data_IF_580674054261
#
_entry.id   IF_580674054261
#
_cell.length_a   1.000
_cell.length_b   1.000
_cell.length_c   1.000
_cell.angle_alpha   90.00
_cell.angle_beta   90.00
_cell.angle_gamma   90.00
#
_symmetry.space_group_name_H-M   'P 1'
#
loop_
_entity.id
_entity.type
_entity.pdbx_description
1 polymer ?
#
# COMPACT_ATOMS: atom_id res chain seq x y z
N UNK A 1 -6.21 -5.01 12.16
CA UNK A 1 -5.36 -4.96 10.38
C UNK A 1 -6.56 -5.42 9.87
N UNK A 2 -6.75 -4.53 8.67
CA UNK A 2 -8.33 -4.87 7.95
C UNK A 2 -7.31 -4.98 6.36
N UNK A 3 -7.66 -6.52 5.65
CA UNK A 3 -6.70 -6.46 4.20
C UNK A 3 -8.05 -6.57 3.64
N UNK A 4 -7.84 -5.52 2.69
CA UNK A 4 -8.64 -5.48 1.55
C UNK A 4 -8.30 -5.98 -0.08
N UNK A 5 -9.25 -6.66 -0.98
CA UNK A 5 -8.83 -7.86 -1.70
C UNK A 5 -9.98 -6.83 -2.60
N UNK A 6 -8.66 -6.50 -4.05
CA UNK A 6 -9.74 -5.88 -4.72
C UNK A 6 -9.79 -6.55 -6.37
N UNK A 7 -10.41 -6.35 -7.36
CA UNK A 7 -10.36 -6.58 -8.58
C UNK A 7 -9.04 -6.45 -9.13
N UNK A 8 -8.03 -6.76 -10.27
CA UNK A 8 -6.45 -6.57 -10.47
C UNK A 8 -6.31 -5.14 -11.69
N UNK A 9 -8.16 -4.47 -12.04
CA UNK A 9 -7.73 -3.42 -12.68
C UNK A 9 -8.33 -2.12 -11.68
N UNK A 10 -8.67 -2.48 -10.57
CA UNK A 10 -8.80 -1.07 -9.78
C UNK A 10 -7.15 -0.75 -9.22
N UNK A 11 -7.62 0.87 -9.36
CA UNK A 11 -6.57 1.94 -8.74
C UNK A 11 -6.26 1.65 -7.36
N UNK A 12 -5.16 1.35 -6.96
CA UNK A 12 -4.88 0.94 -5.49
C UNK A 12 -4.92 2.11 -4.59
N UNK A 13 -5.35 3.88 -5.17
CA UNK A 13 -5.36 4.66 -4.18
C UNK A 13 -6.67 4.40 -4.27
N UNK A 14 -7.89 3.98 -4.54
CA UNK A 14 -9.24 3.63 -4.15
C UNK A 14 -9.09 3.22 -2.62
N UNK A 15 -8.36 2.74 -2.49
CA UNK A 15 -8.18 1.89 -1.39
C UNK A 15 -7.61 2.57 0.00
N UNK A 16 -7.27 3.90 -0.63
CA UNK A 16 -6.09 4.41 0.51
C UNK A 16 -7.10 5.10 1.45
N UNK A 17 -7.91 5.91 1.15
CA UNK A 17 -9.21 6.21 2.50
C UNK A 17 -9.86 5.18 2.93
N UNK A 18 -10.08 4.42 2.34
CA UNK A 18 -11.00 3.27 2.93
C UNK A 18 -10.07 2.64 4.57
N UNK A 19 -8.92 1.98 3.78
CA UNK A 19 -8.02 1.44 4.74
C UNK A 19 -7.59 2.78 5.92
N UNK A 20 -7.19 3.93 5.71
CA UNK A 20 -7.36 4.98 6.78
C UNK A 20 -8.66 5.27 7.55
N UNK A 21 -9.65 4.96 7.22
CA UNK A 21 -10.74 5.51 8.02
C UNK A 21 -11.03 4.87 9.94
N UNK A 22 -9.99 4.10 10.56
CA UNK A 22 -10.00 3.42 11.33
C UNK A 22 -8.54 4.07 12.32
N UNK A 23 -7.24 4.56 11.55
CA UNK A 23 -5.99 4.90 11.93
C UNK A 23 -5.79 5.66 11.92
N UNK A 24 -5.23 6.61 12.29
CA UNK A 24 -4.25 8.20 12.32
C UNK A 24 -2.45 7.60 12.78
N UNK A 25 -2.21 7.36 11.74
CA UNK A 25 -0.69 7.13 11.88
C UNK A 25 0.11 8.42 11.40
N UNK A 26 1.16 8.56 12.68
CA UNK A 26 2.67 9.43 11.71
C UNK A 26 2.43 10.10 10.61
N UNK A 27 2.73 8.94 9.91
CA UNK A 27 3.31 9.43 8.30
C UNK A 27 2.53 8.18 7.32
N UNK A 28 1.96 8.58 6.29
CA UNK A 28 1.82 7.68 5.28
C UNK A 28 2.88 7.68 3.98
N UNK A 29 3.68 6.32 4.12
CA UNK A 29 4.47 6.10 2.63
C UNK A 29 3.60 5.44 1.64
N UNK A 30 3.78 6.13 0.05
CA UNK A 30 3.49 5.57 -0.35
C UNK A 30 3.70 6.22 -2.02
N UNK A 31 3.62 5.28 -3.07
CA UNK A 31 3.99 5.20 -4.46
C UNK A 31 3.85 6.67 -5.15
N UNK A 32 4.23 7.24 -5.89
CA UNK A 32 4.16 8.87 -6.54
C UNK A 32 2.88 8.45 -7.33
N UNK A 33 2.52 7.55 -7.51
CA UNK A 33 0.82 7.30 -8.35
C UNK A 33 -0.16 7.40 -7.23
N UNK A 34 0.13 7.58 -5.79
CA UNK A 34 -1.00 8.67 -4.67
C UNK A 34 -0.50 10.13 -5.07
N UNK A 35 0.31 10.48 -5.66
CA UNK A 35 0.44 11.78 -5.49
C UNK A 35 -1.38 12.32 -6.43
N UNK A 36 -2.21 12.78 -4.94
CA UNK A 36 -3.50 13.40 -5.76
C UNK A 36 -3.84 14.58 -4.44
N UNK A 37 -3.82 15.48 -5.27
CA UNK A 37 -4.37 16.23 -4.08
C UNK A 37 -5.33 16.23 -2.90
N UNK A 38 -6.56 15.25 -3.45
CA UNK A 38 -7.58 15.22 -2.51
C UNK A 38 -7.25 14.03 -1.41
N UNK A 39 -6.17 13.51 -1.90
CA UNK A 39 -5.22 12.39 0.05
C UNK A 39 -4.64 13.10 0.00
N UNK A 40 -3.75 13.79 -0.42
CA UNK A 40 -2.37 14.90 0.47
C UNK A 40 -3.29 15.70 1.11
N UNK A 41 -4.85 16.51 0.98
CA UNK A 41 -5.05 17.33 2.00
C UNK A 41 -5.78 16.59 3.20
N UNK A 42 -6.40 15.41 2.59
CA UNK A 42 -6.87 14.54 3.70
C UNK A 42 -5.81 13.62 4.74
N UNK A 43 -4.56 13.85 4.37
CA UNK A 43 -3.95 13.38 5.30
C UNK A 43 -3.27 14.43 6.31
N UNK A 44 -3.48 15.62 5.74
CA UNK A 44 -3.41 16.71 6.13
C UNK A 44 -3.58 17.36 7.50
N UNK A 45 -5.20 17.36 6.62
CA UNK A 45 -6.27 17.37 7.54
C UNK A 45 -6.00 16.25 9.03
N UNK A 46 -6.11 15.20 8.32
CA UNK A 46 -6.04 14.32 9.92
C UNK A 46 -4.54 14.18 10.77
N UNK A 47 -3.88 15.30 10.41
CA UNK A 47 -2.38 15.52 10.77
C UNK A 47 -1.48 14.14 10.74
N UNK A 48 -1.79 13.62 9.48
CA UNK A 48 -0.96 12.52 8.96
C UNK A 48 0.16 12.72 7.86
N UNK A 49 1.71 12.92 8.32
CA UNK A 49 2.39 12.94 7.00
C UNK A 49 2.33 12.40 5.90
N UNK A 50 1.88 13.14 4.79
CA UNK A 50 2.06 12.46 3.76
C UNK A 50 3.49 12.15 3.16
N UNK A 51 4.49 11.18 3.25
CA UNK A 51 5.74 10.55 2.57
C UNK A 51 5.24 10.13 1.23
N UNK A 52 5.12 11.12 0.56
CA UNK A 52 4.99 10.71 -1.41
C UNK A 52 5.62 11.41 -2.48
N UNK A 53 6.49 10.80 -2.84
CA UNK A 53 7.02 11.61 -4.09
C UNK A 53 6.32 12.62 -4.96
N UNK A 54 6.46 13.51 -4.89
CA UNK A 54 5.78 14.09 -5.83
C UNK A 54 5.80 13.89 -7.71
N UNK A 55 4.85 13.63 -8.67
CA UNK A 55 4.85 13.66 -9.88
C UNK A 55 5.42 14.44 -9.92
N UNK A 56 6.28 14.35 -11.43
CA UNK A 56 7.04 14.73 -12.66
C UNK A 56 6.46 16.10 -12.98
N UNK A 57 4.77 16.06 -13.14
CA UNK A 57 4.29 16.96 -13.71
C UNK A 57 3.62 18.54 -12.72
N UNK A 58 4.12 17.70 -11.91
CA UNK A 58 3.57 18.79 -10.52
C UNK A 58 4.50 19.86 -10.48
N UNK A 59 4.11 21.22 -10.70
CA UNK A 59 3.95 22.91 -10.76
C UNK A 59 4.92 22.63 -9.25
N UNK A 60 4.25 22.90 -8.62
CA UNK A 60 5.00 22.86 -6.78
C UNK A 60 4.99 21.40 -6.46
N UNK A 61 6.91 21.17 -6.24
CA UNK A 61 7.07 20.29 -5.82
C UNK A 61 6.74 20.45 -4.05
N UNK A 62 6.42 19.32 -3.52
CA UNK A 62 6.19 18.99 -1.87
C UNK A 62 7.71 18.38 -1.79
N UNK A 63 8.24 19.15 -0.33
CA UNK A 63 9.15 18.33 0.18
C UNK A 63 8.78 17.09 0.92
N UNK A 64 9.87 16.12 0.68
CA UNK A 64 9.36 14.64 0.96
C UNK A 64 10.39 14.06 1.62
N UNK A 65 10.13 13.36 2.66
CA UNK A 65 11.35 12.38 3.44
C UNK A 65 12.01 11.58 2.74
N UNK A 66 13.07 11.66 2.02
CA UNK A 66 13.70 10.36 1.23
C UNK A 66 13.63 9.42 2.29
N UNK A 67 14.33 9.36 3.14
CA UNK A 67 14.63 8.86 4.19
C UNK A 67 13.68 7.96 4.68
N UNK A 68 12.89 8.57 5.17
CA UNK A 68 11.60 7.63 5.45
C UNK A 68 10.73 6.85 4.53
N UNK A 69 10.97 7.76 3.04
CA UNK A 69 10.28 6.71 2.11
C UNK A 69 11.37 5.40 1.89
N UNK A 70 12.30 5.53 1.98
CA UNK A 70 13.00 4.35 1.60
C UNK A 70 12.79 2.76 2.52
N UNK A 71 12.11 2.99 3.93
CA UNK A 71 11.41 2.36 4.55
C UNK A 71 10.01 1.46 3.64
N UNK A 72 9.49 1.68 2.89
CA UNK A 72 8.72 1.25 1.50
C UNK A 72 8.95 0.09 1.21
N UNK A 73 10.69 -0.34 1.20
CA UNK A 73 11.28 -0.95 0.96
C UNK A 73 11.36 -2.50 1.65
N UNK A 74 10.54 -2.28 2.93
CA UNK A 74 10.47 -3.48 3.47
C UNK A 74 9.05 -4.00 3.17
N UNK A 75 8.03 -3.41 2.79
CA UNK A 75 6.72 -3.62 2.24
C UNK A 75 6.70 -4.32 1.00
N UNK A 76 7.64 -3.84 -0.15
CA UNK A 76 7.80 -4.39 -1.45
C UNK A 76 9.24 -5.72 -1.09
N UNK A 77 9.46 -5.40 -0.14
CA UNK A 77 10.61 -7.45 -0.18
C UNK A 77 9.16 -8.11 0.62
N UNK A 78 8.54 -7.72 1.24
CA UNK A 78 7.43 -8.63 1.52
C UNK A 78 6.79 -9.20 0.48
N UNK A 79 6.11 -8.34 -0.55
CA UNK A 79 5.35 -8.70 -1.37
C UNK A 79 6.19 -9.30 -2.30
N UNK A 80 7.43 -8.76 -2.96
CA UNK A 80 8.28 -9.63 -3.62
C UNK A 80 8.37 -11.56 -3.15
N UNK A 81 8.52 -11.45 -1.66
CA UNK A 81 8.61 -13.16 -1.20
C UNK A 81 7.14 -13.49 -1.38
N UNK A 82 6.20 -13.15 -1.08
CA UNK A 82 4.39 -13.47 -1.64
C UNK A 82 4.43 -13.91 -2.88
N UNK A 83 5.14 -13.08 -3.85
CA UNK A 83 4.93 -13.26 -5.29
C UNK A 83 6.18 -14.66 -5.41
N UNK A 84 6.65 -15.48 -4.85
CA UNK A 84 7.33 -16.86 -5.05
C UNK A 84 6.45 -17.46 -4.27
N UNK A 85 5.29 -18.14 -4.41
CA UNK A 85 4.12 -18.34 -4.20
C UNK A 85 3.31 -18.55 -5.74
N UNK A 86 3.34 -19.23 -6.59
CA UNK A 86 3.24 -19.26 -7.46
C UNK A 86 1.09 -18.93 -8.15
N UNK A 87 0.72 -19.85 -6.86
CA UNK A 87 -0.83 -19.38 -7.12
C UNK A 87 -1.41 -18.11 -7.09
N UNK A 88 -0.74 -17.56 -5.66
CA UNK A 88 -0.81 -15.97 -4.96
C UNK A 88 -0.87 -15.24 -6.24
N UNK A 89 0.80 -15.15 -6.73
CA UNK A 89 1.13 -14.32 -7.69
C UNK A 89 -0.06 -14.11 -8.97
N UNK A 90 -0.50 -15.15 -9.13
CA UNK A 90 -1.37 -15.29 -10.71
C UNK A 90 -2.83 -15.39 -10.22
N UNK A 91 -2.92 -15.23 -8.97
CA UNK A 91 -4.65 -15.40 -8.54
C UNK A 91 -5.25 -16.47 -8.89
N UNK A 92 -4.74 -17.77 -8.77
CA UNK A 92 -5.19 -19.00 -9.40
C UNK A 92 -7.07 -19.26 -8.15
N UNK A 93 -7.14 -18.81 -7.20
CA UNK A 93 -8.01 -18.78 -6.69
C UNK A 93 -9.66 -17.84 -6.86
N UNK A 94 -10.50 -18.38 -7.66
CA UNK A 94 -11.76 -18.01 -8.14
C UNK A 94 -12.45 -17.17 -6.92
N UNK A 95 -12.31 -17.26 -5.40
CA UNK A 95 -13.16 -16.99 -4.57
C UNK A 95 -11.77 -16.09 -3.53
N UNK A 96 -12.47 -14.83 -3.07
CA UNK A 96 -11.69 -13.95 -2.22
C UNK A 96 -11.17 -14.87 -1.00
N UNK A 97 -12.06 -15.42 -0.51
CA UNK A 97 -11.74 -16.39 1.19
C UNK A 97 -10.71 -17.17 0.80
N UNK A 98 -10.89 -18.21 -0.14
CA UNK A 98 -9.60 -18.95 -0.51
C UNK A 98 -8.50 -18.03 -1.10
N UNK A 99 -7.89 -16.81 -1.80
CA UNK A 99 -7.08 -16.11 -1.86
C UNK A 99 -6.35 -15.72 -0.80
N UNK A 100 -7.12 -15.03 0.39
CA UNK A 100 -7.09 -14.59 1.39
C UNK A 100 -6.25 -15.48 2.25
N UNK A 101 -7.13 -16.90 2.55
CA UNK A 101 -6.62 -17.66 3.32
C UNK A 101 -4.84 -18.21 3.09
N UNK A 102 -4.92 -18.38 1.26
CA UNK A 102 -3.21 -18.27 0.88
C UNK A 102 -2.35 -17.35 1.76
N UNK A 103 -3.07 -16.11 1.04
CA UNK A 103 -2.18 -14.85 1.48
C UNK A 103 -1.74 -15.36 2.70
N UNK A 104 -3.07 -15.46 3.35
CA UNK A 104 -2.19 -15.66 5.08
C UNK A 104 -1.66 -16.21 5.89
N UNK A 105 -1.61 -17.80 4.95
CA UNK A 105 -0.68 -18.62 4.98
C UNK A 105 0.92 -18.59 4.65
N UNK A 106 0.66 -17.67 3.48
CA UNK A 106 2.30 -17.37 2.92
C UNK A 106 2.85 -16.68 3.90
N UNK A 107 2.30 -15.44 4.73
CA UNK A 107 2.71 -14.83 5.51
C UNK A 107 2.92 -15.20 6.56
N UNK A 108 1.90 -15.88 7.05
CA UNK A 108 2.91 -16.69 8.20
C UNK A 108 4.20 -17.39 8.12
N UNK A 109 3.76 -18.08 6.76
CA UNK A 109 5.36 -18.59 6.45
C UNK A 109 6.40 -17.54 6.54
N UNK A 110 6.50 -16.74 5.82
CA UNK A 110 7.13 -15.67 5.30
C UNK A 110 8.36 -15.04 6.89
N UNK A 111 7.05 -14.99 7.52
CA UNK A 111 7.12 -14.10 9.09
C UNK A 111 7.91 -15.44 9.87
N UNK A 112 8.07 -16.81 9.90
CA UNK A 112 8.33 -17.61 10.87
C UNK A 112 10.15 -17.94 10.12
N UNK A 113 9.85 -17.95 9.06
CA UNK A 113 10.87 -18.49 8.05
C UNK A 113 12.38 -17.03 8.43
#
# INVERSE_FOLDING_TARGET
MELGITPGQDADITQAEPLLENIDPDAFLADKAYDADRLINRLIQRGITPVIPPKRSRTTRRKTDFSLYRERNLVERFFNKLKQFRAIATRYDKLKSTFLAAVQFASIIILLN
#
